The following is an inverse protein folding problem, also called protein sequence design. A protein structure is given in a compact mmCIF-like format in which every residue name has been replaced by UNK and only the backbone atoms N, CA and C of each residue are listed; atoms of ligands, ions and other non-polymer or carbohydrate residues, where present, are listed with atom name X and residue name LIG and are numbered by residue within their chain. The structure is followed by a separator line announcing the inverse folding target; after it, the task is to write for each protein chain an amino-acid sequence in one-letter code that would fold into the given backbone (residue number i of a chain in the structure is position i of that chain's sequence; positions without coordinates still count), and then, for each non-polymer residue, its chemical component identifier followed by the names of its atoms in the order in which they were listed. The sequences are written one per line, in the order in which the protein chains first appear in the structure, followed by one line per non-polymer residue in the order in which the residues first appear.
data_IF_977269767435
#
_entry.id   IF_977269767435
#
_cell.length_a   1.000
_cell.length_b   1.000
_cell.length_c   1.000
_cell.angle_alpha   90.00
_cell.angle_beta   90.00
_cell.angle_gamma   90.00
#
_symmetry.space_group_name_H-M   'P 1'
#
loop_
_entity.id
_entity.type
_entity.pdbx_description
1 polymer ?
#
# COMPACT_ATOMS: atom_id res chain seq x y z
N UNK A 1 19.14 -23.64 -9.24
CA UNK A 1 17.72 -24.20 -10.22
C UNK A 1 16.85 -24.68 -8.94
N UNK A 2 16.82 -25.56 -8.33
CA UNK A 2 15.77 -26.15 -7.37
C UNK A 2 14.86 -25.17 -7.14
N UNK A 3 15.77 -23.88 -6.17
CA UNK A 3 14.69 -22.78 -5.54
C UNK A 3 14.03 -22.19 -6.42
N UNK A 4 14.78 -21.80 -7.50
CA UNK A 4 13.44 -20.99 -8.31
C UNK A 4 12.48 -21.37 -8.22
N UNK A 5 12.18 -23.01 -8.79
CA UNK A 5 11.51 -23.28 -8.87
C UNK A 5 10.02 -23.47 -7.94
N UNK A 6 10.77 -23.57 -6.80
CA UNK A 6 10.00 -23.46 -5.71
C UNK A 6 9.21 -22.02 -5.21
N UNK A 7 10.30 -20.54 -5.45
CA UNK A 7 9.53 -19.50 -5.80
C UNK A 7 8.41 -19.57 -6.66
N UNK A 8 8.27 -20.30 -7.66
CA UNK A 8 7.33 -19.97 -8.91
C UNK A 8 5.90 -20.68 -8.25
N UNK A 9 5.91 -21.95 -7.49
CA UNK A 9 5.17 -22.68 -6.54
C UNK A 9 4.07 -22.21 -5.62
N UNK A 10 4.78 -20.79 -5.04
CA UNK A 10 4.92 -20.03 -4.12
C UNK A 10 4.99 -20.60 -2.39
N UNK A 11 6.04 -21.42 -2.49
CA UNK A 11 6.97 -21.82 -1.26
C UNK A 11 8.21 -21.06 -1.34
N UNK A 12 8.34 -19.97 -1.76
CA UNK A 12 9.40 -18.81 -1.97
C UNK A 12 9.60 -18.75 -0.14
N UNK A 13 10.77 -17.95 -0.21
CA UNK A 13 10.55 -17.05 1.27
C UNK A 13 9.39 -16.08 1.71
N UNK A 14 9.33 -16.62 2.91
CA UNK A 14 8.45 -15.42 3.89
C UNK A 14 8.91 -14.07 2.94
N UNK A 15 7.85 -13.29 2.84
CA UNK A 15 8.50 -11.88 2.46
C UNK A 15 8.84 -11.27 4.06
N UNK A 16 9.68 -11.11 4.64
CA UNK A 16 9.73 -10.01 5.42
C UNK A 16 8.88 -8.66 5.31
N UNK A 17 8.46 -8.30 6.59
CA UNK A 17 8.01 -6.80 6.60
C UNK A 17 9.11 -5.47 6.62
N UNK A 18 8.79 -4.85 5.83
CA UNK A 18 9.56 -3.59 5.52
C UNK A 18 10.11 -3.07 6.84
N UNK A 19 11.68 -2.44 7.24
CA UNK A 19 11.70 -1.70 8.46
C UNK A 19 10.40 -1.00 9.54
N UNK A 20 10.08 -0.89 10.34
CA UNK A 20 9.35 0.17 11.24
C UNK A 20 9.83 0.99 11.16
N UNK A 21 9.42 2.24 10.32
CA UNK A 21 10.59 4.13 10.29
C UNK A 21 9.76 4.69 11.59
N UNK A 22 10.39 4.92 12.32
CA UNK A 22 10.34 5.93 13.31
C UNK A 22 9.10 7.02 13.04
N UNK A 23 9.36 7.71 11.92
CA UNK A 23 8.79 9.28 11.48
C UNK A 23 7.72 8.67 10.52
N UNK A 24 7.16 7.55 10.76
CA UNK A 24 5.84 7.19 10.26
C UNK A 24 4.69 6.88 11.34
N UNK A 25 3.78 7.59 10.80
CA UNK A 25 2.19 7.48 11.40
C UNK A 25 1.44 6.49 11.11
N UNK A 26 1.18 5.40 12.27
CA UNK A 26 0.82 4.48 12.23
C UNK A 26 -1.00 4.82 12.87
N UNK A 27 -1.80 4.44 11.65
CA UNK A 27 -2.78 4.75 11.53
C UNK A 27 -3.83 3.09 11.79
N UNK A 28 -4.50 2.96 12.59
CA UNK A 28 -5.70 1.57 12.71
C UNK A 28 -6.10 1.65 11.23
N UNK A 29 -6.26 0.07 11.00
CA UNK A 29 -7.64 0.00 9.70
C UNK A 29 -9.00 0.09 10.83
N UNK A 30 -10.46 0.41 9.87
CA UNK A 30 -11.29 0.41 10.41
C UNK A 30 -11.80 -1.38 10.45
N UNK A 31 -12.61 -1.44 11.48
CA UNK A 31 -13.25 -2.57 12.25
C UNK A 31 -13.73 -3.32 11.02
N UNK A 32 -14.92 -3.16 10.09
CA UNK A 32 -15.16 -2.98 8.67
C UNK A 32 -14.36 -3.43 7.70
N UNK A 33 -13.10 -2.99 7.71
CA UNK A 33 -12.23 -3.22 6.85
C UNK A 33 -11.28 -3.94 6.86
N UNK A 34 -10.83 -4.25 8.49
CA UNK A 34 -10.23 -5.27 8.71
C UNK A 34 -10.90 -7.00 9.06
N UNK A 35 -11.08 -7.38 7.94
CA UNK A 35 -12.02 -8.31 7.51
C UNK A 35 -10.74 -9.46 6.57
N UNK A 36 -10.72 -10.42 7.08
CA UNK A 36 -9.82 -11.61 6.39
C UNK A 36 -10.12 -11.78 4.66
N UNK A 37 -10.95 -11.28 4.33
CA UNK A 37 -11.78 -11.38 2.44
C UNK A 37 -10.71 -9.65 2.70
N UNK A 38 -10.82 -8.63 2.72
CA UNK A 38 -10.16 -7.73 2.68
C UNK A 38 -8.87 -7.17 2.59
N UNK A 39 -8.60 -8.32 3.68
CA UNK A 39 -6.92 -8.01 3.66
C UNK A 39 -6.40 -8.71 2.47
N UNK A 40 -6.53 -9.85 1.93
CA UNK A 40 -6.10 -10.26 0.72
C UNK A 40 -6.52 -9.78 -0.50
N UNK A 41 -7.57 -8.59 -0.60
CA UNK A 41 -8.06 -8.24 -1.92
C UNK A 41 -7.50 -6.88 -2.62
N UNK A 42 -7.20 -7.15 -3.49
CA UNK A 42 -6.75 -5.54 -4.39
C UNK A 42 -8.25 -4.97 -5.09
N UNK A 43 -8.96 -4.05 -5.13
CA UNK A 43 -10.09 -3.11 -5.52
C UNK A 43 -9.43 -2.69 -7.49
N UNK A 44 -9.73 -3.27 -8.14
CA UNK A 44 -9.22 -2.69 -9.14
C UNK A 44 -10.30 -2.17 -9.65
N UNK A 45 -10.43 -0.21 -10.22
CA UNK A 45 -11.12 -0.30 -11.49
C UNK A 45 -10.89 0.83 -12.64
N UNK A 46 -11.65 0.53 -13.71
CA UNK A 46 -11.14 0.65 -15.12
C UNK A 46 -11.91 1.49 -15.48
N UNK A 47 -11.37 2.71 -16.34
CA UNK A 47 -11.81 3.84 -16.83
C UNK A 47 -11.35 4.27 -18.23
N UNK A 48 -12.85 4.59 -19.25
CA UNK A 48 -12.49 4.80 -20.10
C UNK A 48 -12.55 6.45 -20.52
N UNK A 49 -11.58 6.72 -20.97
CA UNK A 49 -11.25 8.44 -21.33
C UNK A 49 -10.74 8.32 -23.23
N UNK A 50 -11.74 8.96 -23.85
CA UNK A 50 -11.57 9.22 -25.05
C UNK A 50 -10.70 10.18 -25.35
N UNK A 51 -9.78 11.13 -24.56
CA UNK A 51 -8.74 11.84 -24.91
C UNK A 51 -7.25 10.91 -24.23
N UNK A 52 -6.31 11.54 -24.87
CA UNK A 52 -5.36 11.05 -24.24
C UNK A 52 -4.69 11.72 -22.84
N UNK A 53 -4.21 10.81 -21.70
CA UNK A 53 -4.20 11.54 -20.45
C UNK A 53 -3.08 12.19 -20.49
N UNK A 54 -2.43 13.25 -19.64
CA UNK A 54 -1.23 13.63 -19.00
C UNK A 54 -1.00 12.51 -17.67
N UNK A 55 0.02 11.65 -18.42
CA UNK A 55 1.19 11.54 -16.89
C UNK A 55 1.46 12.14 -15.84
N UNK A 56 2.00 12.91 -15.82
CA UNK A 56 2.44 14.00 -14.69
C UNK A 56 1.60 14.58 -14.15
N UNK A 57 0.77 14.99 -15.30
CA UNK A 57 -0.74 15.67 -14.24
C UNK A 57 -1.21 14.84 -13.69
N UNK A 58 -1.65 13.44 -13.59
CA UNK A 58 -2.09 12.41 -13.52
C UNK A 58 -0.97 11.72 -11.97
N UNK A 59 0.23 11.72 -11.98
CA UNK A 59 1.08 11.51 -10.86
C UNK A 59 1.11 12.63 -9.62
N UNK A 60 1.02 14.26 -10.53
CA UNK A 60 1.12 15.52 -9.43
C UNK A 60 0.25 14.86 -8.91
N UNK A 61 -1.34 14.95 -9.20
CA UNK A 61 -2.37 15.07 -8.96
C UNK A 61 -2.12 14.35 -7.58
N UNK A 62 -1.79 12.81 -7.88
CA UNK A 62 -2.07 11.71 -6.90
C UNK A 62 -1.21 12.21 -5.35
N UNK A 63 0.16 12.55 -5.96
CA UNK A 63 0.92 12.86 -4.75
C UNK A 63 0.08 13.89 -3.59
N UNK A 64 -0.14 15.24 -4.76
CA UNK A 64 -1.01 15.87 -3.96
C UNK A 64 -1.99 15.28 -3.15
N UNK A 65 -2.99 14.65 -3.25
CA UNK A 65 -3.91 13.76 -2.68
C UNK A 65 -3.18 13.65 -1.52
N UNK A 66 -2.09 12.81 -1.34
CA UNK A 66 -1.66 12.44 -0.35
C UNK A 66 -1.25 12.90 0.99
N UNK A 67 -1.18 13.88 0.56
CA UNK A 67 -0.71 15.23 1.39
C UNK A 67 -2.21 16.02 2.14
N UNK A 68 -3.53 15.84 1.24
CA UNK A 68 -4.04 15.95 2.01
C UNK A 68 -4.60 15.44 3.61
N UNK A 69 -5.41 16.42 4.49
CA UNK A 69 -5.97 16.01 5.66
C UNK A 69 -7.05 14.82 5.18
N UNK A 70 -6.91 13.65 5.93
CA UNK A 70 -8.16 12.11 5.78
C UNK A 70 -7.78 11.40 4.38
N UNK A 71 -6.55 11.78 3.46
CA UNK A 71 -6.71 11.03 2.29
C UNK A 71 -4.86 10.40 3.01
N UNK A 72 -3.70 11.12 3.78
CA UNK A 72 -2.47 10.49 3.95
C UNK A 72 -2.60 8.86 3.78
N UNK A 73 -3.74 8.49 4.07
CA UNK A 73 -3.55 6.67 4.87
C UNK A 73 -3.34 6.42 3.37
N UNK A 74 -3.93 6.41 2.19
CA UNK A 74 -3.80 6.09 0.45
C UNK A 74 -2.35 6.25 0.45
N UNK A 75 -1.69 6.77 0.78
CA UNK A 75 0.06 6.80 0.81
C UNK A 75 0.53 5.84 1.39
N UNK A 76 0.17 5.47 2.69
CA UNK A 76 0.45 4.34 3.22
C UNK A 76 1.22 3.01 3.08
N UNK A 77 1.51 1.99 3.82
CA UNK A 77 1.77 0.74 3.77
C UNK A 77 1.13 -0.16 4.37
N UNK A 78 0.08 -0.94 3.96
CA UNK A 78 -1.06 -2.01 5.31
C UNK A 78 0.02 -3.30 5.79
N UNK A 79 0.42 -3.13 7.33
CA UNK A 79 1.11 -4.20 7.78
C UNK A 79 0.24 -4.97 8.67
N UNK A 80 0.00 -6.51 8.53
CA UNK A 80 -0.35 -7.46 9.30
C UNK A 80 0.42 -7.71 10.83
N UNK A 81 -0.24 -6.94 11.98
CA UNK A 81 0.69 -7.45 13.45
C UNK A 81 0.50 -8.73 13.37
N UNK A 82 1.00 -9.23 14.54
CA UNK A 82 1.01 -10.61 15.46
C UNK A 82 -0.49 -11.39 16.06
N UNK A 83 -0.82 -10.36 16.11
CA UNK A 83 -2.42 -10.47 16.74
C UNK A 83 -3.68 -10.75 15.29
N UNK A 84 -3.31 -10.58 13.95
CA UNK A 84 -4.05 -10.81 13.10
C UNK A 84 -4.97 -9.39 12.76
N UNK A 85 -4.38 -8.57 13.12
CA UNK A 85 -5.38 -6.96 12.95
C UNK A 85 -4.19 -6.29 11.70
N UNK A 86 -4.91 -5.56 11.50
CA UNK A 86 -4.36 -4.27 9.82
C UNK A 86 -3.95 -3.17 10.51
N UNK A 87 -2.61 -2.90 10.24
CA UNK A 87 -2.38 -1.12 10.71
C UNK A 87 -1.94 -0.77 9.67
N UNK A 88 -2.22 0.73 9.07
CA UNK A 88 -1.63 1.42 7.99
C UNK A 88 0.27 2.03 8.14
N UNK A 89 1.02 2.38 7.80
CA UNK A 89 2.23 2.86 7.93
C UNK A 89 2.26 4.17 7.08
N UNK A 90 2.02 5.21 7.68
CA UNK A 90 2.20 5.89 6.39
C UNK A 90 3.05 7.33 6.46
N UNK A 91 4.26 7.65 5.66
CA UNK A 91 5.41 8.07 5.59
C UNK A 91 5.12 9.83 6.20
N UNK A 92 5.94 10.33 7.02
CA UNK A 92 5.94 11.69 7.47
C UNK A 92 7.25 12.10 7.41
N UNK A 93 7.93 13.35 6.13
CA UNK A 93 6.80 13.40 5.03
C UNK A 93 6.74 12.60 4.37
N UNK A 94 5.96 12.60 3.28
CA UNK A 94 6.46 11.64 2.08
C UNK A 94 7.56 12.55 1.16
N UNK A 95 8.54 11.66 0.47
CA UNK A 95 9.78 12.12 -0.28
C UNK A 95 9.76 10.93 -1.68
N UNK A 96 10.52 11.17 -2.55
CA UNK A 96 10.35 10.35 -4.08
C UNK A 96 10.91 8.86 -3.14
N UNK A 97 11.70 8.75 -1.94
CA UNK A 97 12.30 7.35 -1.50
C UNK A 97 10.85 6.98 -1.06
N UNK A 98 10.28 7.56 -0.32
CA UNK A 98 8.89 7.03 0.42
C UNK A 98 7.53 8.10 -0.27
N UNK A 99 7.41 7.94 -1.15
CA UNK A 99 5.92 8.11 -2.11
C UNK A 99 4.35 7.69 -1.26
#
# INVERSE_FOLDING_TARGET
MASYLLGLLGFGPRRSAPPIVPTDEVAPVHLFDDTATLQGSTMMWTFRFDEVLDADKLGNSLSELFQMQGWRKLGGRLRRRPDGSTEIHIPCPFSEDRP
#
